data_IF_695331773970
#
_entry.id   IF_695331773970
#
_cell.length_a   1.000
_cell.length_b   1.000
_cell.length_c   1.000
_cell.angle_alpha   90.00
_cell.angle_beta   90.00
_cell.angle_gamma   90.00
#
_symmetry.space_group_name_H-M   'P 1'
#
loop_
_entity.id
_entity.type
_entity.pdbx_description
1 polymer ?
#
# COMPACT_ATOMS: atom_id res chain seq x y z
N UNK A 1 -5.89 10.42 -11.53
CA UNK A 1 -5.51 9.24 -11.45
C UNK A 1 -4.02 8.53 -11.97
N UNK A 2 -2.91 8.52 -12.10
CA UNK A 2 -1.91 8.23 -13.18
C UNK A 2 -1.79 6.47 -12.75
N UNK A 3 -1.60 5.74 -13.99
CA UNK A 3 -1.21 4.59 -13.58
C UNK A 3 0.26 4.33 -13.88
N UNK A 4 0.84 3.03 -12.97
CA UNK A 4 2.51 2.89 -13.21
C UNK A 4 2.37 1.89 -13.77
N UNK A 5 3.13 1.76 -15.05
CA UNK A 5 3.43 0.32 -15.99
C UNK A 5 4.21 -0.47 -14.76
N UNK A 6 3.67 -1.77 -15.58
CA UNK A 6 4.42 -2.82 -13.67
C UNK A 6 5.93 -2.76 -14.39
N UNK A 7 6.34 -2.49 -15.13
CA UNK A 7 8.10 -2.68 -15.20
C UNK A 7 8.71 -1.43 -14.27
N UNK A 8 7.57 -0.70 -14.11
CA UNK A 8 8.39 0.62 -13.42
C UNK A 8 7.66 0.45 -11.77
N UNK A 9 6.97 -0.28 -11.38
CA UNK A 9 6.54 -0.37 -10.31
C UNK A 9 7.22 -0.63 -9.55
N UNK A 10 8.25 -1.00 -9.27
CA UNK A 10 9.00 -1.64 -8.30
C UNK A 10 10.36 -0.40 -7.92
N UNK A 11 10.38 0.52 -8.89
CA UNK A 11 11.41 1.56 -8.77
C UNK A 11 10.38 2.81 -7.95
N UNK A 12 8.80 2.79 -8.57
CA UNK A 12 7.96 3.78 -8.04
C UNK A 12 8.17 3.73 -6.45
N UNK A 13 7.86 1.87 -6.10
CA UNK A 13 7.68 1.85 -4.51
C UNK A 13 8.95 2.23 -4.09
N UNK A 14 10.08 1.86 -4.43
CA UNK A 14 11.28 2.30 -3.60
C UNK A 14 11.51 3.47 -3.58
N UNK A 15 11.44 4.34 -4.01
CA UNK A 15 10.81 5.89 -4.21
C UNK A 15 9.27 6.31 -4.19
N UNK A 16 9.11 6.46 -3.37
CA UNK A 16 7.49 6.89 -3.80
C UNK A 16 7.74 8.66 -3.62
N UNK A 17 6.78 9.10 -4.47
CA UNK A 17 7.09 10.65 -4.28
C UNK A 17 6.09 11.30 -2.99
N UNK A 18 7.11 12.58 -2.47
CA UNK A 18 5.95 12.73 -1.57
C UNK A 18 5.08 12.91 -1.25
N UNK A 19 4.38 13.92 -2.35
CA UNK A 19 2.93 14.68 -2.58
C UNK A 19 1.63 13.09 -2.67
N UNK A 20 2.16 11.95 -2.92
CA UNK A 20 1.13 10.83 -3.52
C UNK A 20 1.17 10.47 -1.58
N UNK A 21 -0.65 10.88 -1.59
CA UNK A 21 -0.91 9.87 0.06
C UNK A 21 -1.77 8.80 0.07
N UNK A 22 -2.69 8.42 -1.87
CA UNK A 22 -3.21 7.08 -1.86
C UNK A 22 -2.53 6.28 -2.94
N UNK A 23 -2.75 4.83 -2.33
CA UNK A 23 -2.60 4.46 -3.36
C UNK A 23 -3.25 3.08 -3.46
N UNK A 24 -3.86 2.26 -4.70
CA UNK A 24 -4.22 1.12 -5.32
C UNK A 24 -3.18 0.36 -5.82
N UNK A 25 -2.81 -0.80 -5.32
CA UNK A 25 -2.36 -2.37 -5.43
C UNK A 25 -2.70 -3.35 -5.84
N UNK A 26 -3.25 -3.06 -7.34
CA UNK A 26 -3.61 -4.32 -7.89
C UNK A 26 -3.05 -5.17 -8.73
N UNK A 27 -3.97 -6.65 -8.66
CA UNK A 27 -3.23 -7.79 -9.69
C UNK A 27 -3.72 -8.81 -9.34
N UNK A 28 -3.41 -9.85 -10.21
CA UNK A 28 -3.86 -10.86 -10.21
C UNK A 28 -3.50 -12.04 -9.49
N UNK A 29 -2.04 -11.78 -8.62
CA UNK A 29 -0.82 -12.46 -7.16
C UNK A 29 -1.60 -11.85 -6.52
N UNK A 30 -2.04 -12.09 -5.66
CA UNK A 30 -2.01 -11.64 -3.89
C UNK A 30 -1.24 -11.34 -3.44
N UNK A 31 -0.06 -12.46 -3.69
CA UNK A 31 1.46 -12.09 -2.84
C UNK A 31 1.92 -11.34 -3.64
N UNK A 32 2.55 -10.74 -4.27
CA UNK A 32 2.84 -9.69 -4.57
C UNK A 32 2.01 -8.19 -4.81
N UNK A 33 0.96 -8.47 -5.09
CA UNK A 33 0.24 -7.02 -4.18
C UNK A 33 0.43 -6.49 -2.97
N UNK A 34 0.20 -7.55 -2.13
CA UNK A 34 0.43 -7.80 -0.42
C UNK A 34 1.93 -7.34 -0.42
N UNK A 35 3.11 -7.77 -1.03
CA UNK A 35 4.61 -7.39 -0.67
C UNK A 35 4.66 -5.88 -0.95
N UNK A 36 4.41 -5.63 -2.26
CA UNK A 36 4.25 -3.90 -2.49
C UNK A 36 3.72 -3.20 -2.06
N UNK A 37 2.40 -3.28 -1.35
CA UNK A 37 1.84 -2.68 -0.31
C UNK A 37 2.52 -3.14 1.01
N UNK A 38 3.02 -3.71 1.57
CA UNK A 38 4.08 -3.49 2.57
C UNK A 38 4.94 -2.82 2.64
N UNK A 39 5.15 -2.93 1.49
CA UNK A 39 6.77 -2.02 0.89
C UNK A 39 6.71 -0.30 0.49
N UNK A 40 5.35 -0.43 -0.01
CA UNK A 40 4.86 1.71 0.30
C UNK A 40 4.98 1.79 1.93
N UNK A 41 3.87 0.50 3.15
CA UNK A 41 3.70 1.15 3.83
C UNK A 41 4.82 1.29 4.68
N UNK A 42 5.89 0.57 4.73
CA UNK A 42 7.38 0.72 5.54
C UNK A 42 8.38 2.06 4.95
N UNK A 43 8.04 2.65 3.98
CA UNK A 43 8.17 3.91 3.15
C UNK A 43 7.53 4.93 4.27
N UNK A 44 6.43 4.95 4.57
CA UNK A 44 5.23 5.94 4.74
C UNK A 44 4.98 6.17 6.45
N UNK A 45 5.68 4.91 7.32
CA UNK A 45 5.41 5.53 8.58
C UNK A 45 6.59 4.75 9.18
N UNK A 46 7.03 5.56 10.28
CA UNK A 46 8.34 4.41 11.09
C UNK A 46 7.95 3.59 11.98
N UNK A 47 7.01 3.40 12.69
CA UNK A 47 6.71 1.57 13.12
C UNK A 47 5.18 1.45 12.79
N UNK A 48 5.05 0.23 11.91
CA UNK A 48 4.09 -0.38 11.19
C UNK A 48 2.78 -0.91 12.93
N UNK A 49 3.88 -0.72 13.97
CA UNK A 49 2.85 -1.72 14.90
C UNK A 49 2.60 -0.58 16.53
N UNK A 50 2.81 0.65 15.22
CA UNK A 50 2.40 1.66 15.99
C UNK A 50 1.02 2.12 15.54
N UNK A 51 -0.15 2.12 17.05
CA UNK A 51 -1.67 2.38 16.14
C UNK A 51 -1.79 3.73 15.91
N UNK A 52 -1.29 4.53 16.04
CA UNK A 52 -1.00 5.77 15.88
C UNK A 52 -0.75 6.24 14.62
N UNK A 53 0.32 5.20 14.11
CA UNK A 53 1.26 5.33 12.07
C UNK A 53 0.18 4.56 12.03
N UNK A 54 -0.15 3.45 11.86
CA UNK A 54 -0.75 2.22 11.45
C UNK A 54 -1.73 1.67 11.43
N UNK A 55 -2.98 1.42 10.87
CA UNK A 55 -3.97 0.81 11.31
C UNK A 55 -4.48 0.04 9.70
N UNK A 56 -4.64 -1.42 9.86
CA UNK A 56 -4.77 -2.03 9.20
C UNK A 56 -6.70 -2.35 8.92
N UNK A 57 -6.98 -2.52 8.13
CA UNK A 57 -8.70 -2.63 7.85
C UNK A 57 -8.93 -3.42 6.47
N UNK A 58 -9.74 -4.81 7.17
CA UNK A 58 -9.85 -5.47 5.93
C UNK A 58 -11.05 -5.33 5.79
N UNK A 59 -11.24 -6.25 4.19
CA UNK A 59 -12.53 -6.05 3.73
C UNK A 59 -13.83 -6.47 4.21
N UNK A 60 -13.68 -7.51 5.30
CA UNK A 60 -15.05 -8.27 5.50
C UNK A 60 -14.97 -7.25 6.60
N UNK A 61 -13.91 -7.10 7.12
CA UNK A 61 -14.19 -5.90 8.69
C UNK A 61 -15.19 -5.29 8.78
N UNK A 62 -14.56 -4.13 7.19
CA UNK A 62 -15.57 -3.07 6.92
C UNK A 62 -16.81 -3.36 6.17
N UNK A 63 -17.16 -4.10 5.86
CA UNK A 63 -17.81 -4.48 5.03
C UNK A 63 -19.26 -5.13 6.13
N UNK A 64 -19.21 -5.60 7.24
CA UNK A 64 -19.52 -6.31 8.45
C UNK A 64 -20.30 -4.82 9.49
N UNK A 65 -19.66 -3.91 9.36
CA UNK A 65 -19.92 -2.35 9.71
C UNK A 65 -19.72 -1.15 9.18
N UNK A 66 -20.41 -0.83 8.22
CA UNK A 66 -20.21 0.15 7.12
C UNK A 66 -20.13 1.54 7.21
#
# INVERSE_FOLDING_TARGET
MTAVKSRDAERFIAAPPEGVFLFLVFGSDAGMVRERALALVEKRVDDRRDPFQFVEMSGDGVASDP
#
